data_IF_774219904813
#
_entry.id   IF_774219904813
#
_cell.length_a   1.000
_cell.length_b   1.000
_cell.length_c   1.000
_cell.angle_alpha   90.00
_cell.angle_beta   90.00
_cell.angle_gamma   90.00
#
_symmetry.space_group_name_H-M   'P 1'
#
loop_
_entity.id
_entity.type
_entity.pdbx_description
1 polymer ?
#
# COMPACT_ATOMS: atom_id res chain seq x y z
N UNK A 1 -12.27 5.44 11.95
CA UNK A 1 -13.08 5.14 13.00
C UNK A 1 -12.73 5.12 14.35
N UNK A 2 -13.46 5.93 14.94
CA UNK A 2 -12.90 6.51 16.41
C UNK A 2 -12.74 6.16 18.03
N UNK A 3 -13.82 4.63 17.95
CA UNK A 3 -14.50 4.33 19.26
C UNK A 3 -13.33 3.23 19.44
N UNK A 4 -12.68 2.75 18.79
CA UNK A 4 -11.44 1.51 19.16
C UNK A 4 -10.27 2.26 20.33
N UNK A 5 -9.90 3.35 19.49
CA UNK A 5 -8.83 4.07 20.68
C UNK A 5 -9.26 3.87 21.93
N UNK A 6 -10.18 4.66 22.35
CA UNK A 6 -11.05 5.16 24.15
C UNK A 6 -10.78 3.74 24.66
N UNK A 7 -10.96 2.31 23.57
CA UNK A 7 -11.05 1.22 24.12
C UNK A 7 -9.87 0.48 24.85
N UNK A 8 -8.69 0.68 24.15
CA UNK A 8 -7.77 0.77 24.47
C UNK A 8 -6.60 1.35 25.48
N UNK A 9 -6.89 2.74 25.57
CA UNK A 9 -6.28 3.36 26.64
C UNK A 9 -6.39 2.83 27.82
N UNK A 10 -7.68 2.48 28.06
CA UNK A 10 -8.48 2.06 29.38
C UNK A 10 -7.66 0.42 29.66
N UNK A 11 -7.68 -0.33 28.92
CA UNK A 11 -6.77 -1.53 29.16
C UNK A 11 -5.79 -1.29 29.21
N UNK A 12 -4.66 -0.39 28.94
CA UNK A 12 -3.02 -0.16 29.08
C UNK A 12 -2.86 0.43 30.97
N UNK A 13 -3.97 0.72 31.09
CA UNK A 13 -3.45 1.46 32.39
C UNK A 13 -4.22 0.23 33.49
N UNK A 14 -4.98 -0.73 33.69
CA UNK A 14 -4.59 -1.87 33.81
C UNK A 14 -4.05 -2.87 34.12
N UNK A 15 -2.98 -3.39 32.91
CA UNK A 15 -1.73 -4.42 33.25
C UNK A 15 -0.79 -3.93 32.60
N UNK A 16 0.01 -3.64 33.44
CA UNK A 16 1.17 -2.67 33.61
C UNK A 16 2.29 -4.11 33.11
N UNK A 17 2.33 -5.40 33.51
CA UNK A 17 2.85 -6.71 33.47
C UNK A 17 3.42 -7.06 31.50
N UNK A 18 2.37 -6.63 30.68
CA UNK A 18 2.27 -6.55 29.37
C UNK A 18 3.61 -6.36 28.69
N UNK A 19 3.80 -4.67 29.38
CA UNK A 19 5.19 -4.13 28.41
C UNK A 19 6.38 -4.71 28.53
N UNK A 20 6.63 -5.61 29.27
CA UNK A 20 8.15 -6.30 29.53
C UNK A 20 8.31 -7.33 28.67
N UNK A 21 7.13 -7.93 28.07
CA UNK A 21 7.26 -8.88 26.54
C UNK A 21 7.69 -8.58 25.78
N UNK A 22 6.85 -7.65 25.23
CA UNK A 22 6.65 -6.69 23.85
C UNK A 22 8.20 -6.40 24.05
N UNK A 23 9.08 -5.70 24.93
CA UNK A 23 10.18 -5.19 24.50
C UNK A 23 11.86 -5.64 24.27
N UNK A 24 11.28 -7.21 24.33
CA UNK A 24 11.74 -8.10 23.86
C UNK A 24 11.85 -8.87 22.13
N UNK A 25 11.00 -8.41 22.24
CA UNK A 25 10.49 -8.44 20.50
C UNK A 25 10.37 -7.52 19.23
N UNK A 26 10.15 -6.36 19.63
CA UNK A 26 10.80 -4.92 19.21
C UNK A 26 12.12 -4.68 19.05
N UNK A 27 13.04 -5.41 20.45
CA UNK A 27 14.68 -5.32 19.78
C UNK A 27 14.84 -6.13 18.71
N UNK A 28 13.86 -7.58 18.40
CA UNK A 28 14.24 -8.45 17.62
C UNK A 28 14.45 -8.05 16.16
N UNK A 29 13.16 -6.83 16.06
CA UNK A 29 13.32 -6.29 14.48
C UNK A 29 13.84 -4.95 14.35
N UNK A 30 14.28 -4.46 15.44
CA UNK A 30 15.25 -3.64 15.33
C UNK A 30 16.35 -4.00 14.80
N UNK A 31 17.21 -4.83 15.20
CA UNK A 31 18.15 -5.71 15.34
C UNK A 31 18.13 -6.13 13.66
N UNK A 32 16.75 -6.87 13.19
CA UNK A 32 16.96 -7.57 11.70
C UNK A 32 16.96 -5.88 10.45
N UNK A 33 16.12 -5.46 10.95
CA UNK A 33 15.89 -4.14 9.96
C UNK A 33 17.34 -3.62 9.96
N UNK A 34 18.17 -3.44 11.40
CA UNK A 34 19.66 -2.89 11.07
C UNK A 34 20.48 -3.78 10.82
N UNK A 35 20.35 -5.20 10.76
CA UNK A 35 21.37 -6.04 10.01
C UNK A 35 21.17 -6.39 8.44
N UNK A 36 19.93 -6.19 7.74
CA UNK A 36 19.40 -6.20 6.72
C UNK A 36 20.43 -5.29 5.74
N UNK A 37 20.93 -3.76 6.25
CA UNK A 37 21.47 -3.02 5.65
C UNK A 37 23.23 -3.52 5.35
N UNK A 38 23.61 -4.32 5.99
CA UNK A 38 25.28 -4.86 5.83
C UNK A 38 25.21 -5.49 4.05
N UNK A 39 24.14 -5.97 3.59
CA UNK A 39 24.86 -7.15 1.98
C UNK A 39 23.83 -6.47 1.11
N UNK A 40 22.30 -5.94 1.43
CA UNK A 40 21.32 -5.97 -0.05
C UNK A 40 21.54 -6.47 -1.17
N UNK A 41 21.85 -7.52 -1.92
CA UNK A 41 21.65 -7.73 -2.76
C UNK A 41 20.07 -8.03 -3.00
N UNK A 42 19.84 -8.33 -4.74
CA UNK A 42 18.08 -8.06 -5.15
C UNK A 42 17.47 -9.42 -4.27
N UNK A 43 17.86 -10.52 -4.19
CA UNK A 43 17.36 -11.24 -3.35
C UNK A 43 16.84 -11.01 -1.76
N UNK A 44 17.42 -10.51 -0.89
CA UNK A 44 17.37 -9.48 0.26
C UNK A 44 16.52 -8.69 0.13
N UNK A 45 16.14 -7.94 -0.67
CA UNK A 45 15.45 -6.60 -1.18
C UNK A 45 13.91 -7.68 -1.53
N UNK A 46 13.97 -8.42 -2.11
CA UNK A 46 12.80 -8.90 -2.50
C UNK A 46 11.99 -9.93 -1.40
N UNK A 47 12.60 -10.30 -0.44
CA UNK A 47 12.58 -11.20 0.70
C UNK A 47 11.91 -9.63 2.00
N UNK A 48 12.39 -9.16 1.87
CA UNK A 48 12.06 -8.04 2.54
C UNK A 48 10.47 -7.66 2.31
N UNK A 49 10.02 -6.96 0.63
CA UNK A 49 8.93 -6.82 -0.02
C UNK A 49 7.80 -8.04 0.62
N UNK A 50 8.31 -9.31 0.26
CA UNK A 50 7.67 -10.49 0.97
C UNK A 50 6.67 -10.40 2.38
N UNK A 51 7.62 -9.82 3.06
CA UNK A 51 7.49 -9.63 4.73
C UNK A 51 6.55 -8.34 5.12
N UNK A 52 6.92 -7.50 4.03
CA UNK A 52 6.20 -5.89 4.22
C UNK A 52 4.74 -6.26 3.91
N UNK A 53 4.53 -6.92 2.21
CA UNK A 53 3.25 -7.28 2.10
C UNK A 53 2.74 -8.41 3.08
N UNK A 54 2.94 -9.77 3.50
CA UNK A 54 2.39 -10.37 4.51
C UNK A 54 1.92 -9.57 5.74
N UNK A 55 2.90 -8.70 6.53
CA UNK A 55 2.82 -7.80 7.12
C UNK A 55 1.47 -6.67 7.25
N UNK A 56 1.01 -6.23 5.73
CA UNK A 56 0.12 -5.38 5.55
C UNK A 56 -1.04 -6.65 5.25
N UNK A 57 -1.12 -7.39 5.14
CA UNK A 57 -2.47 -8.46 4.49
C UNK A 57 -2.91 -9.47 6.07
N UNK A 58 -2.03 -9.14 7.46
CA UNK A 58 -2.47 -9.78 8.38
C UNK A 58 -4.31 -8.84 8.67
N UNK A 59 -4.65 -9.84 9.30
CA UNK A 59 -6.52 -9.33 9.79
C UNK A 59 -6.14 -9.09 11.50
N UNK A 60 -5.38 -9.18 12.71
CA UNK A 60 -5.50 -8.96 14.02
C UNK A 60 -5.04 -7.95 14.32
N UNK A 61 -5.95 -7.11 14.85
CA UNK A 61 -5.91 -5.62 15.36
C UNK A 61 -4.16 -5.05 16.16
N UNK A 62 -4.40 -5.90 17.15
CA UNK A 62 -3.30 -5.18 18.40
C UNK A 62 -1.83 -6.18 17.27
N UNK A 63 -1.77 -6.82 16.88
CA UNK A 63 -0.65 -7.27 16.09
C UNK A 63 -0.33 -6.51 14.82
N UNK A 64 -1.38 -6.52 13.93
CA UNK A 64 -1.41 -5.76 12.89
C UNK A 64 -0.70 -4.15 12.96
N UNK A 65 -1.00 -3.34 14.36
CA UNK A 65 -0.62 -2.00 14.38
C UNK A 65 0.82 -2.38 14.80
N UNK A 66 1.40 -2.88 15.34
CA UNK A 66 2.98 -3.07 15.61
C UNK A 66 3.81 -3.79 14.00
N UNK A 67 2.97 -4.49 13.42
CA UNK A 67 3.49 -5.19 11.82
C UNK A 67 3.61 -3.89 11.19
N UNK A 68 1.81 -3.49 11.37
CA UNK A 68 2.15 -1.89 10.06
C UNK A 68 3.59 -1.07 10.15
N UNK A 69 3.49 -1.19 11.62
CA UNK A 69 4.62 0.29 12.10
C UNK A 69 5.98 0.08 11.91
N UNK A 70 6.28 -1.50 11.86
CA UNK A 70 7.43 -1.86 11.72
C UNK A 70 7.97 -2.17 9.77
N UNK A 71 6.74 -2.03 9.04
CA UNK A 71 6.95 -2.11 7.65
C UNK A 71 6.90 -1.38 6.79
N UNK A 72 6.52 0.10 7.86
CA UNK A 72 6.40 1.70 7.52
C UNK A 72 7.98 2.01 7.97
N UNK A 73 8.60 1.49 8.74
CA UNK A 73 9.83 1.56 9.49
C UNK A 73 10.83 0.76 8.33
N UNK A 74 11.11 -0.20 7.88
CA UNK A 74 11.36 -0.94 6.80
C UNK A 74 11.52 0.19 5.52
N UNK A 75 10.55 0.11 4.87
CA UNK A 75 10.12 1.03 3.62
C UNK A 75 10.87 2.61 4.30
N UNK A 76 10.76 3.59 5.31
CA UNK A 76 11.63 4.25 5.74
C UNK A 76 13.31 4.40 5.49
N UNK A 77 13.69 2.95 6.20
CA UNK A 77 15.18 2.80 5.51
C UNK A 77 15.69 2.75 4.46
N UNK A 78 14.60 1.88 3.39
CA UNK A 78 15.00 1.90 1.84
C UNK A 78 14.90 2.96 1.20
N UNK A 79 14.22 3.86 1.19
CA UNK A 79 13.65 4.93 1.12
C UNK A 79 15.40 6.11 1.58
N UNK A 80 15.33 6.08 2.70
CA UNK A 80 16.92 7.02 3.48
C UNK A 80 17.98 6.26 2.78
N UNK A 81 17.96 5.33 1.85
CA UNK A 81 19.61 4.40 2.11
C UNK A 81 19.63 5.20 0.39
N UNK A 82 18.56 4.93 -0.54
CA UNK A 82 18.60 4.99 -2.16
C UNK A 82 17.72 6.03 -2.78
N UNK A 83 17.03 6.72 -2.00
CA UNK A 83 16.27 7.52 -2.41
C UNK A 83 16.85 8.86 -2.81
N UNK A 84 18.04 9.07 -2.80
CA UNK A 84 19.08 10.08 -3.70
C UNK A 84 19.67 9.00 -4.98
N UNK A 85 19.45 7.79 -5.22
CA UNK A 85 20.89 7.22 -5.90
C UNK A 85 19.49 7.05 -7.19
N UNK A 86 20.89 7.81 -8.77
CA UNK A 86 20.31 7.78 -10.29
C UNK A 86 19.76 6.41 -10.66
N UNK A 87 20.58 5.04 -10.01
CA UNK A 87 20.14 4.09 -10.70
C UNK A 87 18.93 3.31 -10.87
N UNK A 88 18.53 2.96 -12.42
CA UNK A 88 17.14 2.82 -12.00
C UNK A 88 16.76 1.60 -11.27
N UNK A 89 17.73 0.47 -11.15
CA UNK A 89 17.21 -0.53 -10.42
C UNK A 89 16.74 0.08 -8.92
N UNK A 90 17.65 0.67 -8.20
CA UNK A 90 17.36 1.18 -7.25
C UNK A 90 16.24 2.38 -6.69
N UNK A 91 15.80 2.98 -8.20
CA UNK A 91 14.65 3.65 -8.21
C UNK A 91 13.18 2.81 -8.34
N UNK A 92 13.35 1.94 -8.95
CA UNK A 92 12.37 1.13 -8.86
C UNK A 92 12.35 -0.20 -6.96
N UNK A 93 13.02 -0.06 -6.59
CA UNK A 93 12.89 -0.19 -5.29
C UNK A 93 12.40 0.56 -4.12
N UNK A 94 12.96 2.07 -4.45
CA UNK A 94 12.44 2.82 -3.92
C UNK A 94 10.65 3.03 -4.07
N UNK A 95 10.45 3.11 -5.36
CA UNK A 95 9.01 3.19 -5.68
C UNK A 95 7.96 1.92 -5.11
N UNK A 96 8.92 0.84 -4.72
CA UNK A 96 8.25 0.28 -4.05
C UNK A 96 7.56 0.01 -2.63
N UNK A 97 8.41 0.46 -2.17
CA UNK A 97 9.66 1.03 -0.68
C UNK A 97 7.85 2.14 -0.28
N UNK A 98 7.82 3.20 -1.14
CA UNK A 98 6.86 3.94 -0.80
C UNK A 98 5.65 3.69 -1.48
N UNK A 99 5.32 3.01 -2.18
CA UNK A 99 3.84 2.40 -2.75
C UNK A 99 3.60 1.27 -1.17
N UNK A 100 4.08 0.99 -0.48
CA UNK A 100 3.85 -0.08 0.54
C UNK A 100 3.97 0.83 1.94
N UNK A 101 4.47 1.43 1.94
CA UNK A 101 4.66 2.68 3.25
C UNK A 101 3.08 3.67 2.91
N UNK A 102 3.28 4.15 1.51
CA UNK A 102 1.57 4.70 1.44
C UNK A 102 0.45 3.67 1.96
N UNK A 103 0.08 2.50 1.65
CA UNK A 103 -0.94 1.27 2.19
C UNK A 103 -0.92 1.35 3.60
N UNK A 104 0.88 0.90 4.05
CA UNK A 104 0.81 1.13 5.51
C UNK A 104 0.13 2.67 6.02
N UNK A 105 0.38 3.66 5.63
CA UNK A 105 0.34 4.97 6.09
C UNK A 105 -1.47 4.74 6.05
N UNK A 106 -2.48 4.35 5.11
CA UNK A 106 -3.94 3.97 5.16
C UNK A 106 -4.49 3.21 6.27
N UNK A 107 -3.76 2.08 6.22
CA UNK A 107 -4.41 0.98 6.82
C UNK A 107 -4.16 1.78 8.63
N UNK A 108 -3.40 2.70 9.03
CA UNK A 108 -3.44 3.34 10.16
C UNK A 108 -4.22 4.60 10.17
N UNK A 109 -4.90 5.10 9.35
CA UNK A 109 -5.59 5.93 9.09
C UNK A 109 -5.09 7.34 9.36
N UNK A 110 -3.58 7.15 8.50
CA UNK A 110 -2.92 7.84 8.57
C UNK A 110 -2.94 9.33 6.63
N UNK A 111 -3.97 9.28 6.44
CA UNK A 111 -4.27 8.96 4.88
C UNK A 111 -3.90 11.03 4.33
N UNK A 112 -3.38 11.88 5.12
CA UNK A 112 -2.40 12.94 4.48
C UNK A 112 -1.69 12.76 4.25
N UNK A 113 -0.69 11.85 4.94
CA UNK A 113 0.72 11.08 5.02
C UNK A 113 0.78 10.49 3.54
N UNK A 114 -0.44 9.40 3.83
CA UNK A 114 -0.59 8.48 2.43
C UNK A 114 -0.41 9.64 0.83
N UNK A 115 -1.28 10.20 0.86
CA UNK A 115 -1.67 11.40 -0.07
C UNK A 115 -0.15 12.29 -0.74
N UNK A 116 0.59 12.25 0.64
CA UNK A 116 2.15 13.20 0.15
C UNK A 116 2.72 11.95 0.10
N UNK A 117 3.10 10.94 0.24
CA UNK A 117 3.41 9.82 -0.69
C UNK A 117 3.16 9.18 -1.93
N UNK A 118 1.94 9.75 -2.16
CA UNK A 118 1.61 9.59 -3.63
C UNK A 118 2.06 10.77 -4.84
N UNK A 119 2.59 12.03 -3.86
CA UNK A 119 2.79 12.94 -4.39
C UNK A 119 4.11 12.33 -4.81
N UNK A 120 4.95 12.21 -3.66
CA UNK A 120 6.87 11.85 -3.66
C UNK A 120 6.70 10.00 -4.82
N UNK A 121 5.86 9.76 -5.09
CA UNK A 121 6.03 8.66 -6.30
C UNK A 121 5.99 8.90 -7.73
N UNK A 122 5.03 10.08 -7.85
CA UNK A 122 4.69 10.40 -8.95
C UNK A 122 5.94 11.17 -9.32
N UNK A 123 6.58 12.00 -8.59
CA UNK A 123 7.83 12.91 -8.88
C UNK A 123 9.03 11.68 -9.14
N UNK A 124 9.26 10.31 -8.44
CA UNK A 124 10.15 9.59 -8.88
C UNK A 124 9.20 8.63 -10.21
N UNK A 125 8.56 8.37 -10.76
CA UNK A 125 7.91 7.91 -11.54
C UNK A 125 8.89 8.41 -13.16
N UNK A 126 9.00 9.73 -13.21
CA UNK A 126 10.22 10.01 -14.33
C UNK A 126 11.38 9.98 -13.96
N UNK A 127 12.02 9.05 -12.98
CA UNK A 127 13.46 8.92 -13.38
C UNK A 127 13.27 6.87 -13.59
N UNK A 128 11.81 6.18 -13.78
CA UNK A 128 11.26 5.12 -13.81
C UNK A 128 10.82 5.25 -15.24
N UNK A 129 10.99 3.93 -16.09
CA UNK A 129 11.22 3.50 -17.58
C UNK A 129 11.10 2.34 -17.85
N UNK A 130 9.60 2.19 -19.19
CA UNK A 130 8.99 0.99 -19.56
C UNK A 130 8.46 0.54 -18.63
N UNK A 131 8.14 -0.96 -18.19
CA UNK A 131 7.15 -1.62 -17.75
C UNK A 131 6.93 -1.14 -16.11
N UNK A 132 8.31 -1.01 -15.38
CA UNK A 132 8.48 -0.06 -14.10
C UNK A 132 7.54 1.16 -13.58
N UNK A 133 7.70 1.71 -14.73
CA UNK A 133 6.73 3.12 -14.72
C UNK A 133 4.83 2.87 -15.08
N UNK A 134 4.80 2.15 -16.08
CA UNK A 134 3.26 1.30 -16.04
C UNK A 134 2.71 0.73 -14.90
N UNK A 135 3.66 -0.21 -14.50
CA UNK A 135 2.98 -0.77 -12.90
C UNK A 135 2.49 -0.39 -12.03
N UNK A 136 3.30 1.42 -11.70
CA UNK A 136 3.42 2.22 -10.71
C UNK A 136 2.21 3.42 -10.80
N UNK A 137 1.85 3.46 -12.34
CA UNK A 137 1.24 4.74 -12.69
C UNK A 137 -0.11 4.62 -12.34
N UNK A 138 -0.46 3.65 -12.48
CA UNK A 138 -1.74 2.69 -11.90
C UNK A 138 -2.25 2.48 -10.69
N UNK A 139 -0.98 1.73 -10.08
CA UNK A 139 -1.12 1.97 -8.45
C UNK A 139 -1.24 3.17 -7.44
N UNK A 140 -0.38 4.43 -8.11
CA UNK A 140 -0.67 5.14 -7.25
C UNK A 140 -1.91 5.93 -7.43
N UNK A 141 -2.60 5.93 -8.70
CA UNK A 141 -4.00 5.75 -8.93
C UNK A 141 -5.16 5.61 -8.00
N UNK A 142 -4.83 4.01 -8.18
CA UNK A 142 -5.21 3.18 -6.99
C UNK A 142 -5.46 3.49 -5.17
N UNK A 143 -3.98 4.26 -4.52
CA UNK A 143 -3.46 4.00 -3.55
C UNK A 143 -4.20 5.27 -3.04
N UNK A 144 -4.24 6.73 -4.01
CA UNK A 144 -5.21 7.56 -3.85
C UNK A 144 -6.52 7.92 -3.58
N UNK A 145 -7.06 6.81 -4.66
CA UNK A 145 -8.60 5.70 -4.68
C UNK A 145 -8.98 5.80 -3.30
N UNK A 146 -8.01 4.80 -2.54
CA UNK A 146 -8.01 4.32 -1.62
C UNK A 146 -8.17 5.02 -0.61
N UNK A 147 -7.39 6.19 -0.47
CA UNK A 147 -7.10 6.80 0.84
C UNK A 147 -8.16 7.82 0.75
N UNK A 148 -8.63 8.02 -0.16
CA UNK A 148 -9.85 9.22 -0.27
C UNK A 148 -11.09 8.55 -0.02
N UNK A 149 -10.92 7.52 -0.14
CA UNK A 149 -12.17 6.39 0.11
C UNK A 149 -12.36 6.16 2.17
N UNK A 150 -11.33 6.29 2.56
CA UNK A 150 -11.20 5.88 4.20
C UNK A 150 -11.62 7.52 4.51
N UNK A 151 -11.42 8.37 3.75
CA UNK A 151 -11.86 9.68 4.41
C UNK A 151 -13.42 9.69 3.93
N UNK A 152 -14.20 9.05 3.47
CA UNK A 152 -15.73 9.12 2.99
C UNK A 152 -15.51 10.29 1.40
N UNK A 153 -14.61 10.64 0.67
CA UNK A 153 -14.39 11.34 -0.45
C UNK A 153 -15.12 10.71 -1.26
N UNK A 154 -16.12 10.44 -1.86
CA UNK A 154 -16.18 8.98 -2.98
C UNK A 154 -16.29 9.60 -4.21
N UNK A 155 -16.27 10.67 -4.10
CA UNK A 155 -16.39 11.44 -5.48
C UNK A 155 -15.22 11.46 -5.99
N UNK A 156 -14.15 12.05 -5.21
CA UNK A 156 -12.89 12.23 -5.12
C UNK A 156 -12.07 11.23 -5.77
N UNK A 157 -12.46 10.15 -4.85
CA UNK A 157 -11.86 8.70 -4.85
C UNK A 157 -12.44 7.89 -6.11
N UNK A 158 -13.36 7.92 -6.52
CA UNK A 158 -14.12 7.35 -7.69
C UNK A 158 -12.97 7.93 -8.87
N UNK A 159 -13.12 9.64 -9.29
CA UNK A 159 -12.18 9.88 -9.95
C UNK A 159 -10.53 9.87 -10.36
N UNK A 160 -9.89 9.39 -8.89
CA UNK A 160 -8.43 8.98 -8.96
C UNK A 160 -8.20 7.46 -9.21
N UNK A 161 -9.46 6.61 -9.05
CA UNK A 161 -10.11 5.42 -9.73
C UNK A 161 -9.98 5.52 -10.91
N UNK A 162 -10.74 6.62 -11.32
CA UNK A 162 -10.45 5.91 -13.23
C UNK A 162 -9.25 6.66 -13.57
N UNK A 163 -9.04 7.58 -13.27
CA UNK A 163 -7.00 7.58 -13.50
C UNK A 163 -6.24 6.42 -13.52
N UNK A 164 -6.63 5.82 -12.44
CA UNK A 164 -5.78 4.53 -12.42
C UNK A 164 -6.03 3.84 -13.44
N UNK A 165 -7.23 3.62 -13.45
CA UNK A 165 -7.98 2.52 -14.85
C UNK A 165 -7.77 2.89 -16.28
N UNK A 166 -7.44 4.55 -16.55
CA UNK A 166 -6.56 4.41 -17.47
C UNK A 166 -5.34 3.98 -17.83
N UNK A 167 -4.50 4.28 -16.86
CA UNK A 167 -2.98 3.53 -16.75
C UNK A 167 -3.27 2.34 -16.54
N UNK A 168 -4.37 1.34 -16.23
CA UNK A 168 -4.45 -0.03 -16.39
C UNK A 168 -3.53 -0.53 -17.14
N UNK A 169 -3.00 -2.09 -16.78
CA UNK A 169 -2.26 -2.84 -18.04
C UNK A 169 -2.77 -3.95 -17.63
N UNK A 170 -4.12 -3.89 -18.83
CA UNK A 170 -4.36 -5.51 -18.78
C UNK A 170 -4.20 -6.65 -19.23
N UNK A 171 -2.65 -6.43 -19.46
CA UNK A 171 -2.04 -7.59 -19.98
C UNK A 171 -1.04 -8.22 -19.01
N UNK A 172 -0.74 -7.67 -18.03
CA UNK A 172 -0.32 -8.01 -16.55
C UNK A 172 -1.19 -8.95 -15.82
N UNK A 173 -0.66 -10.12 -15.96
CA UNK A 173 -1.35 -11.07 -15.08
C UNK A 173 -1.20 -10.84 -12.96
N UNK A 174 -0.20 -10.17 -12.79
CA UNK A 174 -0.29 -9.62 -11.42
C UNK A 174 -1.32 -8.25 -11.21
N UNK A 175 -1.28 -7.41 -12.25
CA UNK A 175 -2.06 -6.03 -12.35
C UNK A 175 -3.59 -7.26 -12.16
N UNK A 176 -3.72 -7.86 -12.95
CA UNK A 176 -5.11 -8.34 -13.29
C UNK A 176 -5.85 -9.14 -11.84
N UNK A 177 -4.61 -9.91 -11.40
CA UNK A 177 -4.56 -10.46 -9.50
C UNK A 177 -5.08 -8.90 -8.56
N UNK A 178 -4.41 -7.90 -8.30
CA UNK A 178 -4.42 -7.12 -7.49
C UNK A 178 -5.66 -6.39 -7.71
N UNK A 179 -6.14 -5.87 -9.05
CA UNK A 179 -7.27 -5.20 -9.59
C UNK A 179 -8.62 -6.58 -9.39
N UNK A 180 -8.54 -7.61 -9.16
CA UNK A 180 -9.86 -8.46 -8.77
C UNK A 180 -9.89 -8.68 -6.90
N UNK A 181 -8.65 -8.01 -6.06
CA UNK A 181 -8.65 -8.23 -5.01
C UNK A 181 -9.22 -6.75 -3.94
N UNK A 182 -8.96 -5.82 -5.28
CA UNK A 182 -9.06 -4.01 -4.89
C UNK A 182 -10.69 -3.77 -5.02
N UNK A 183 -11.12 -3.96 -5.98
CA UNK A 183 -12.25 -3.71 -6.10
C UNK A 183 -13.67 -3.89 -5.24
N UNK A 184 -13.47 -5.00 -4.67
CA UNK A 184 -14.63 -5.49 -4.01
C UNK A 184 -14.49 -4.81 -2.51
N UNK A 185 -13.36 -4.44 -1.79
CA UNK A 185 -12.55 -3.39 -0.72
C UNK A 185 -13.30 -1.89 -1.58
N UNK A 186 -13.65 -1.70 -2.23
CA UNK A 186 -14.17 -0.18 -3.04
C UNK A 186 -15.64 -0.04 -2.49
N UNK A 187 -16.42 -1.32 -2.57
CA UNK A 187 -17.84 -1.79 -2.67
C UNK A 187 -17.80 -1.64 -0.91
N UNK A 188 -16.95 -2.23 -0.50
CA UNK A 188 -17.20 -2.45 1.45
C UNK A 188 -16.78 -1.11 1.91
N UNK A 189 -16.24 -0.10 1.24
CA UNK A 189 -15.59 0.78 1.85
C UNK A 189 -16.65 1.95 1.16
N UNK A 190 -18.11 1.53 0.86
CA UNK A 190 -19.32 2.61 0.37
C UNK A 190 -18.77 3.05 -0.89
N UNK A 191 -18.32 2.80 -1.97
CA UNK A 191 -18.39 2.96 -3.39
C UNK A 191 -19.23 2.52 -3.83
N UNK A 192 -19.40 3.29 -5.22
CA UNK A 192 -20.74 2.94 -6.18
C UNK A 192 -20.85 2.09 -6.76
N UNK A 193 -21.32 0.60 -6.86
CA UNK A 193 -20.87 -0.48 -7.66
C UNK A 193 -21.29 0.11 -9.21
N UNK A 194 -22.44 0.63 -9.19
CA UNK A 194 -22.69 1.44 -10.72
C UNK A 194 -21.71 2.36 -11.59
N UNK A 195 -20.80 3.01 -10.34
CA UNK A 195 -19.75 4.12 -11.02
C UNK A 195 -18.26 2.73 -11.13
N UNK A 196 -18.37 2.04 -10.47
CA UNK A 196 -17.25 1.16 -10.84
C UNK A 196 -17.30 0.38 -12.24
N UNK A 197 -18.56 -0.56 -12.02
CA UNK A 197 -18.71 -0.60 -13.82
C UNK A 197 -18.85 0.23 -14.72
N UNK A 198 -19.12 1.10 -14.45
CA UNK A 198 -19.03 1.96 -15.64
C UNK A 198 -17.52 2.58 -16.28
N UNK A 199 -16.85 2.99 -14.71
CA UNK A 199 -14.99 2.75 -15.30
C UNK A 199 -14.79 2.31 -15.69
N UNK A 200 -14.76 0.79 -15.48
CA UNK A 200 -14.22 -1.00 -15.68
C UNK A 200 -14.51 -0.73 -16.70
N UNK A 201 -15.68 -0.48 -17.71
CA UNK A 201 -16.17 -0.61 -19.26
C UNK A 201 -15.81 0.14 -19.73
N UNK A 202 -15.23 1.52 -19.31
CA UNK A 202 -15.27 2.59 -20.47
C UNK A 202 -14.05 2.36 -21.41
N UNK A 203 -13.11 1.62 -21.34
CA UNK A 203 -12.49 1.02 -21.82
C UNK A 203 -12.57 -0.48 -22.83
N UNK A 204 -12.76 -0.93 -23.98
CA UNK A 204 -12.85 -2.10 -24.79
C UNK A 204 -12.01 -3.22 -24.29
N UNK A 205 -11.03 -3.00 -24.57
CA UNK A 205 -9.66 -3.78 -24.33
C UNK A 205 -9.49 -4.42 -22.47
N UNK A 206 -9.58 -3.74 -21.94
CA UNK A 206 -9.44 -3.48 -20.11
C UNK A 206 -11.04 -4.02 -19.94
N UNK A 207 -12.04 -3.58 -20.29
CA UNK A 207 -13.21 -4.57 -19.72
C UNK A 207 -13.23 -6.02 -20.41
N UNK A 208 -12.87 -6.16 -21.79
CA UNK A 208 -12.63 -7.56 -22.25
C UNK A 208 -11.84 -8.46 -21.05
N UNK A 209 -10.45 -7.91 -20.73
CA UNK A 209 -9.94 -8.53 -19.65
C UNK A 209 -10.84 -8.45 -17.99
N UNK A 210 -11.43 -7.74 -17.88
CA UNK A 210 -11.97 -7.87 -16.51
C UNK A 210 -13.52 -7.86 -16.77
N UNK A 211 -13.94 -8.66 -18.05
CA UNK A 211 -14.97 -9.38 -17.83
C UNK A 211 -15.12 -10.42 -16.67
N UNK A 212 -14.68 -11.04 -15.95
CA UNK A 212 -15.50 -12.10 -14.79
C UNK A 212 -15.24 -10.92 -13.30
N UNK A 213 -14.82 -10.03 -13.04
CA UNK A 213 -14.92 -9.24 -12.08
C UNK A 213 -15.62 -8.04 -12.29
N UNK A 214 -16.19 -7.53 -13.95
CA UNK A 214 -17.53 -6.88 -13.83
C UNK A 214 -18.80 -7.26 -13.88
N UNK A 215 -18.67 -8.58 -14.12
CA UNK A 215 -20.14 -9.04 -14.13
C UNK A 215 -20.46 -10.00 -12.90
N UNK A 216 -19.46 -9.89 -11.50
CA UNK A 216 -19.78 -9.64 -10.61
C UNK A 216 -19.63 -8.45 -9.38
N UNK A 217 -19.38 -7.59 -10.22
CA UNK A 217 -20.32 -6.13 -9.47
C UNK A 217 -21.95 -6.33 -9.74
#
# INVERSE_FOLDING_TARGET
>A
MPVIREGFERAITEQPQVGSVFSNMARSSIDQASNLATSMDPESIKRLFEEIITALDEGAFEKVIETVDQAIAACDEVIARFGGSDSPDLQKWVAWALFYKGIGQINMDHVEEALRTCEEIEIRLDALTGNEKIKFTWRIGYMRAFALLVQEKYRDALEAFRSAHAAFPPNNEAAMREMQEIVPNFIATGASERDLVEILSSDKEKADALVPLIVAL
#
